data_IF_571589488239
#
_entry.id   IF_571589488239
#
_cell.length_a   1.000
_cell.length_b   1.000
_cell.length_c   1.000
_cell.angle_alpha   90.00
_cell.angle_beta   90.00
_cell.angle_gamma   90.00
#
_symmetry.space_group_name_H-M   'P 1'
#
loop_
_entity.id
_entity.type
_entity.pdbx_description
1 polymer ?
#
# COMPACT_ATOMS: atom_id res chain seq x y z
N UNK A 1 15.45 -10.56 -17.81
CA UNK A 1 14.59 -9.44 -18.36
C UNK A 1 15.11 -7.86 -17.28
N UNK A 2 15.01 -6.83 -17.48
CA UNK A 2 15.04 -5.84 -16.93
C UNK A 2 13.98 -5.68 -15.54
N UNK A 3 14.46 -5.38 -14.47
CA UNK A 3 13.92 -4.92 -13.60
C UNK A 3 13.00 -4.51 -13.30
N UNK A 4 11.36 -4.80 -13.32
CA UNK A 4 10.58 -3.15 -13.62
C UNK A 4 10.44 -2.61 -12.43
N UNK A 5 11.16 -1.13 -12.41
CA UNK A 5 11.32 0.04 -11.36
C UNK A 5 9.65 0.43 -11.19
N UNK A 6 9.25 0.56 -10.25
CA UNK A 6 7.68 1.47 -10.01
C UNK A 6 7.71 2.99 -9.81
N UNK A 7 7.43 3.84 -10.81
CA UNK A 7 8.06 5.62 -11.44
C UNK A 7 7.45 5.93 -9.80
N UNK A 8 5.74 5.54 -9.47
CA UNK A 8 5.41 6.17 -8.16
C UNK A 8 6.59 6.24 -7.28
N UNK A 9 7.30 5.46 -7.34
CA UNK A 9 8.24 5.35 -5.93
C UNK A 9 9.21 6.89 -5.83
N UNK A 10 9.32 7.42 -7.40
CA UNK A 10 10.23 8.87 -6.75
C UNK A 10 9.33 9.74 -7.65
N UNK A 11 7.96 9.61 -8.32
CA UNK A 11 7.22 10.71 -9.17
C UNK A 11 5.89 10.94 -8.54
N UNK A 12 5.42 10.16 -7.72
CA UNK A 12 4.18 10.48 -7.13
C UNK A 12 3.63 11.81 -7.17
N UNK A 13 4.68 12.84 -6.30
CA UNK A 13 4.38 13.93 -6.13
C UNK A 13 3.83 15.12 -7.27
N UNK A 14 4.19 14.20 -8.56
CA UNK A 14 4.05 15.15 -9.95
C UNK A 14 2.44 14.92 -10.34
N UNK A 15 1.71 13.73 -9.87
CA UNK A 15 0.64 13.80 -10.13
C UNK A 15 -0.86 14.77 -9.84
N UNK A 16 -0.46 16.18 -8.92
CA UNK A 16 -1.24 17.08 -8.75
C UNK A 16 -2.38 16.83 -8.48
N UNK A 17 -2.59 15.71 -7.87
CA UNK A 17 -4.43 15.17 -7.08
C UNK A 17 -5.17 16.15 -6.48
N UNK A 18 -4.40 17.10 -6.09
CA UNK A 18 -5.45 18.50 -5.29
C UNK A 18 -6.03 18.90 -6.32
N UNK A 19 -5.30 19.00 -7.87
CA UNK A 19 -6.08 20.00 -8.90
C UNK A 19 -7.44 18.65 -9.49
N UNK A 20 -7.70 17.53 -8.91
CA UNK A 20 -9.16 17.18 -8.96
C UNK A 20 -10.16 16.79 -8.12
N UNK A 21 -10.87 18.13 -8.06
CA UNK A 21 -11.75 18.12 -7.12
C UNK A 21 -13.00 17.12 -7.09
N UNK A 22 -13.54 16.90 -7.82
CA UNK A 22 -14.07 15.99 -7.98
C UNK A 22 -13.70 14.00 -8.05
N UNK A 23 -12.62 13.79 -7.50
CA UNK A 23 -12.11 12.41 -7.77
C UNK A 23 -12.61 12.09 -6.48
N UNK A 24 -13.53 10.98 -6.61
CA UNK A 24 -14.22 10.71 -6.04
C UNK A 24 -13.88 8.65 -5.48
N UNK A 25 -12.60 8.09 -6.44
CA UNK A 25 -12.02 6.83 -5.94
C UNK A 25 -10.56 6.79 -6.15
N UNK A 26 -9.73 6.53 -5.64
CA UNK A 26 -8.15 6.07 -6.14
C UNK A 26 -8.11 4.46 -6.19
N UNK A 27 -7.37 4.26 -6.91
CA UNK A 27 -6.07 2.99 -6.76
C UNK A 27 -4.74 3.10 -6.61
N UNK A 28 -4.27 2.64 -5.50
CA UNK A 28 -2.53 2.65 -5.11
C UNK A 28 -2.53 1.26 -5.21
N UNK A 29 -1.21 0.57 -5.88
CA UNK A 29 -1.18 -0.32 -6.27
C UNK A 29 0.60 -0.08 -5.43
N UNK A 30 1.27 -1.25 -4.85
CA UNK A 30 1.97 -1.76 -4.04
C UNK A 30 2.74 -3.08 -4.69
N UNK A 31 3.81 -2.90 -5.20
CA UNK A 31 4.19 -4.50 -6.08
C UNK A 31 5.48 -4.27 -4.98
N UNK A 32 5.70 -5.24 -4.14
CA UNK A 32 7.19 -6.09 -3.12
C UNK A 32 7.78 -6.93 -4.08
N UNK A 33 7.40 -6.84 -5.44
CA UNK A 33 8.45 -7.55 -6.05
C UNK A 33 10.15 -6.19 -6.94
N UNK A 34 9.22 -5.30 -6.63
CA UNK A 34 9.97 -4.09 -7.56
C UNK A 34 11.08 -3.71 -6.52
N UNK A 35 11.27 -4.53 -5.28
CA UNK A 35 12.43 -3.70 -4.47
C UNK A 35 13.56 -4.43 -4.70
N UNK A 36 14.69 -3.68 -4.68
CA UNK A 36 15.92 -4.45 -5.05
C UNK A 36 16.50 -5.37 -3.98
N UNK A 37 16.34 -6.49 -4.03
CA UNK A 37 17.28 -7.42 -3.57
C UNK A 37 18.41 -7.19 -3.45
N UNK A 38 19.13 -7.94 -2.50
CA UNK A 38 20.32 -7.57 -2.45
C UNK A 38 21.98 -8.28 -3.29
N UNK A 39 21.34 -8.47 -4.40
CA UNK A 39 21.76 -8.94 -6.04
C UNK A 39 21.94 -8.04 -6.90
N UNK A 40 21.62 -6.81 -6.93
CA UNK A 40 21.73 -5.84 -7.44
C UNK A 40 22.00 -4.55 -7.13
N UNK A 41 23.51 -4.66 -6.85
CA UNK A 41 24.61 -3.82 -5.82
C UNK A 41 24.89 -2.74 -6.96
N UNK A 42 24.18 -1.62 -7.06
CA UNK A 42 24.72 -0.42 -6.29
C UNK A 42 24.22 -0.20 -5.11
N UNK A 43 25.02 -0.63 -4.45
CA UNK A 43 25.14 -0.56 -2.67
C UNK A 43 24.20 0.86 -2.07
N UNK A 44 24.63 2.18 -2.79
CA UNK A 44 24.43 3.43 -2.63
C UNK A 44 22.79 3.54 -2.90
N UNK A 45 22.22 3.17 -4.23
CA UNK A 45 20.49 3.42 -4.14
C UNK A 45 19.77 2.16 -3.06
N UNK A 46 20.19 1.40 -2.56
CA UNK A 46 19.37 0.42 -1.68
C UNK A 46 18.70 0.89 -0.24
N UNK A 47 19.62 1.88 -0.05
CA UNK A 47 19.79 2.35 1.23
C UNK A 47 18.53 3.99 1.86
N UNK A 48 18.25 4.17 0.61
CA UNK A 48 17.50 5.31 0.43
C UNK A 48 16.12 5.30 -0.30
N UNK A 49 15.83 3.99 -0.78
CA UNK A 49 14.11 4.07 -1.59
C UNK A 49 13.47 3.95 0.23
N UNK A 50 12.30 4.80 -0.01
CA UNK A 50 10.95 5.12 0.99
C UNK A 50 10.48 3.63 1.26
N UNK A 51 10.17 3.40 2.37
CA UNK A 51 8.82 1.99 2.47
C UNK A 51 7.89 2.18 1.40
N UNK A 52 7.75 1.36 1.00
CA UNK A 52 6.61 1.06 -0.29
C UNK A 52 5.34 1.51 -0.61
N UNK A 53 4.57 1.98 0.83
CA UNK A 53 3.67 2.28 1.47
C UNK A 53 3.48 4.02 1.09
N UNK A 54 4.57 4.27 1.48
CA UNK A 54 4.85 5.92 1.28
C UNK A 54 4.80 6.68 0.32
N UNK A 55 4.89 6.49 -1.09
CA UNK A 55 4.40 6.75 -2.38
C UNK A 55 2.69 7.44 -2.34
N UNK A 56 2.04 5.66 -1.87
CA UNK A 56 0.73 5.99 -2.14
C UNK A 56 0.06 6.72 -0.49
N UNK A 57 0.66 6.79 0.14
CA UNK A 57 0.30 7.51 1.65
C UNK A 57 0.57 8.90 0.88
N UNK A 58 1.57 9.19 0.14
CA UNK A 58 1.86 10.71 -0.10
C UNK A 58 0.68 10.92 -1.39
N UNK A 59 0.11 10.02 -1.95
CA UNK A 59 -0.92 10.80 -2.99
C UNK A 59 -1.76 10.59 -2.23
N UNK A 60 -2.47 10.31 -1.17
CA UNK A 60 -3.60 10.50 -0.36
C UNK A 60 -3.48 12.22 0.27
N UNK A 61 -2.47 12.45 0.56
CA UNK A 61 -1.97 13.61 1.30
C UNK A 61 -2.25 14.83 0.20
N UNK A 62 -2.19 14.78 -1.15
CA UNK A 62 -2.60 15.51 -2.07
C UNK A 62 -4.17 15.05 -2.21
N UNK A 63 -4.70 14.05 -2.61
CA UNK A 63 -5.82 13.90 -2.85
C UNK A 63 -7.00 14.74 -2.01
N UNK A 64 -8.09 15.02 -3.26
CA UNK A 64 -9.17 15.48 -2.57
C UNK A 64 -10.48 14.50 -1.29
N UNK A 65 -10.42 15.82 -0.53
CA UNK A 65 -11.30 15.26 0.93
C UNK A 65 -12.53 14.82 0.12
N UNK A 66 -13.29 15.12 -1.24
CA UNK A 66 -14.43 14.43 -1.81
C UNK A 66 -14.23 12.94 -2.09
N UNK A 67 -12.95 12.27 -1.86
CA UNK A 67 -12.97 10.73 -2.12
C UNK A 67 -13.90 9.89 -1.22
N UNK A 68 -14.67 9.32 -2.11
CA UNK A 68 -15.69 8.14 -1.44
C UNK A 68 -15.10 6.76 -0.87
N UNK A 69 -13.92 6.47 -1.90
CA UNK A 69 -13.49 4.65 -1.78
C UNK A 69 -11.79 4.85 -2.48
N UNK A 70 -11.05 4.61 -1.25
CA UNK A 70 -9.54 4.14 -1.61
C UNK A 70 -9.33 2.57 -1.45
N UNK A 71 -8.93 2.09 -2.72
CA UNK A 71 -8.54 0.34 -2.84
C UNK A 71 -6.48 0.37 -3.12
N UNK A 72 -5.97 0.32 -2.34
CA UNK A 72 -5.00 -0.44 -2.06
C UNK A 72 -4.92 -1.60 -2.56
N UNK A 73 -3.64 -1.93 -3.29
CA UNK A 73 -3.39 -3.38 -3.87
C UNK A 73 -1.63 -3.89 -3.47
N UNK A 74 -1.81 -4.43 -2.73
CA UNK A 74 -0.34 -5.13 -2.20
C UNK A 74 -0.56 -6.38 -3.16
N UNK A 75 0.89 -6.19 -4.44
CA UNK A 75 1.23 -7.42 -5.01
C UNK A 75 2.33 -7.95 -5.06
N UNK A 76 2.28 -9.39 -5.45
CA UNK A 76 3.23 -10.24 -5.14
C UNK A 76 3.40 -10.17 -3.63
N UNK A 77 3.01 -10.63 -2.38
CA UNK A 77 2.95 -11.03 -0.96
C UNK A 77 4.07 -12.09 -1.04
N UNK A 78 5.25 -12.23 -0.92
CA UNK A 78 5.91 -13.32 -0.59
C UNK A 78 5.39 -14.04 0.89
N UNK A 79 4.96 -13.63 1.59
CA UNK A 79 4.92 -13.86 2.84
C UNK A 79 4.05 -13.13 3.69
N UNK A 80 2.94 -14.11 4.80
CA UNK A 80 2.08 -13.31 5.53
C UNK A 80 2.80 -12.04 6.29
N UNK A 81 3.96 -12.32 7.34
CA UNK A 81 4.73 -11.27 7.87
C UNK A 81 4.67 -10.19 7.15
N UNK A 82 5.17 -9.89 5.66
CA UNK A 82 5.55 -8.96 5.44
C UNK A 82 4.96 -7.90 5.33
N UNK A 83 3.54 -8.48 5.78
CA UNK A 83 2.61 -7.18 6.25
C UNK A 83 2.74 -5.88 7.12
N UNK A 84 3.41 -6.45 8.09
CA UNK A 84 3.60 -5.93 9.25
C UNK A 84 5.05 -5.52 9.37
N UNK A 85 5.75 -5.61 8.30
CA UNK A 85 7.08 -5.17 8.06
C UNK A 85 7.06 -3.29 7.99
N UNK A 86 7.73 -3.17 8.96
CA UNK A 86 7.73 -1.30 9.28
C UNK A 86 9.14 -0.93 8.26
N UNK A 87 9.55 -1.56 7.63
CA UNK A 87 11.06 -1.17 6.99
C UNK A 87 10.44 -1.04 5.63
N UNK A 88 9.97 -2.45 5.20
CA UNK A 88 9.86 -2.15 3.73
C UNK A 88 8.53 -2.11 3.29
N UNK A 89 7.77 -2.64 3.81
CA UNK A 89 5.70 -2.27 3.29
C UNK A 89 5.66 -1.09 4.05
N UNK A 90 5.21 -0.91 5.06
CA UNK A 90 4.91 0.03 6.30
C UNK A 90 3.27 1.03 5.75
N UNK A 91 2.55 -0.40 6.07
CA UNK A 91 1.25 0.11 5.90
C UNK A 91 0.50 1.14 6.69
N UNK A 92 1.22 1.11 7.87
CA UNK A 92 0.82 1.98 9.08
C UNK A 92 0.86 3.55 8.39
N UNK A 93 1.50 3.63 7.39
CA UNK A 93 1.16 5.34 7.03
C UNK A 93 -0.11 5.72 6.09
N UNK A 94 -1.16 4.22 5.77
CA UNK A 94 -2.56 4.88 5.78
C UNK A 94 -3.52 5.21 6.46
N UNK A 95 -2.82 4.77 8.11
CA UNK A 95 -3.56 4.58 9.01
C UNK A 95 -3.27 6.13 9.43
N UNK A 96 -2.64 7.05 9.29
CA UNK A 96 -2.11 8.32 9.56
C UNK A 96 -3.00 9.60 8.21
N UNK A 97 -2.66 9.02 7.36
CA UNK A 97 -3.13 10.02 6.33
C UNK A 97 -5.09 9.71 6.24
N UNK A 98 -5.38 8.30 6.18
CA UNK A 98 -6.55 8.38 6.01
C UNK A 98 -7.60 8.38 7.42
N UNK A 99 -7.57 9.84 7.87
CA UNK A 99 -8.18 10.28 8.52
C UNK A 99 -9.68 10.78 8.64
N UNK A 100 -10.94 11.29 9.44
CA UNK A 100 -12.37 11.51 9.13
C UNK A 100 -12.30 12.89 8.61
N UNK A 101 -11.13 13.65 9.34
CA UNK A 101 -10.69 14.66 9.16
C UNK A 101 -9.80 15.63 7.61
N UNK A 102 -9.23 14.27 7.10
CA UNK A 102 -8.62 13.96 6.06
C UNK A 102 -9.78 13.76 4.42
N UNK A 103 -10.80 13.35 5.15
CA UNK A 103 -11.37 12.46 4.13
C UNK A 103 -12.72 12.37 4.60
N UNK A 104 -13.56 13.18 5.20
CA UNK A 104 -14.82 12.97 5.75
C UNK A 104 -15.89 12.51 4.99
N UNK A 105 -15.63 12.48 3.67
CA UNK A 105 -16.71 11.62 2.78
C UNK A 105 -16.44 10.05 2.24
N UNK A 106 -15.34 10.03 3.06
CA UNK A 106 -14.94 8.63 2.83
C UNK A 106 -16.36 7.29 3.30
N UNK A 107 -16.17 6.35 2.72
CA UNK A 107 -17.25 4.83 2.95
C UNK A 107 -16.33 3.94 3.29
N UNK A 108 -15.41 4.20 2.23
CA UNK A 108 -15.15 2.37 2.48
C UNK A 108 -13.08 2.19 2.44
N UNK A 109 -12.43 1.51 2.77
CA UNK A 109 -10.66 1.63 2.50
C UNK A 109 -11.02 0.25 2.17
N UNK A 110 -10.80 -0.75 1.16
CA UNK A 110 -10.37 -1.84 0.50
C UNK A 110 -8.88 -2.26 0.40
N UNK A 111 -8.07 -3.06 1.26
CA UNK A 111 -7.07 -3.39 1.02
C UNK A 111 -6.98 -5.02 0.10
N UNK A 112 -6.57 -4.68 -0.71
CA UNK A 112 -6.52 -6.22 -1.75
C UNK A 112 -4.88 -6.71 -1.89
N UNK A 113 -5.03 -8.16 -1.62
CA UNK A 113 -3.88 -8.42 -1.26
C UNK A 113 -3.57 -9.59 -2.56
N UNK A 114 -2.86 -9.62 -3.08
CA UNK A 114 -2.87 -10.47 -4.21
C UNK A 114 -1.31 -11.27 -3.91
N UNK A 115 -1.16 -12.52 -2.83
CA UNK A 115 -0.06 -13.29 -2.95
C UNK A 115 0.90 -13.46 -4.25
N UNK A 116 2.18 -14.04 -3.90
CA UNK A 116 3.39 -14.14 -5.10
C UNK A 116 2.86 -15.32 -5.39
N UNK A 117 2.24 -16.19 -6.68
CA UNK A 117 2.40 -17.13 -7.45
C UNK A 117 2.52 -18.57 -6.67
N UNK A 118 3.81 -18.55 -5.94
CA UNK A 118 4.52 -19.73 -5.56
C UNK A 118 3.29 -19.45 -4.20
N UNK A 119 3.12 -18.36 -3.38
CA UNK A 119 2.52 -18.62 -2.11
C UNK A 119 0.82 -19.28 -2.41
N UNK A 120 -0.12 -18.39 -3.62
CA UNK A 120 -1.05 -19.08 -4.08
C UNK A 120 -0.97 -20.19 -4.04
N UNK A 121 -0.09 -20.65 -4.94
CA UNK A 121 -0.37 -22.62 -5.12
C UNK A 121 -0.33 -23.55 -3.70
N UNK A 122 0.33 -22.55 -2.58
CA UNK A 122 0.24 -23.63 -1.24
C UNK A 122 -0.89 -24.32 -0.66
N UNK A 123 -1.18 -25.12 -0.80
CA UNK A 123 -2.41 -26.01 -0.15
C UNK A 123 -3.04 -25.51 0.98
N UNK A 124 -1.95 -25.10 1.92
CA UNK A 124 -2.08 -24.63 3.13
C UNK A 124 -2.30 -23.35 3.46
N UNK A 125 -2.44 -22.12 2.12
CA UNK A 125 -2.33 -20.41 1.98
C UNK A 125 -3.47 -20.48 3.01
N UNK A 126 -2.97 -19.06 4.18
CA UNK A 126 -3.82 -19.45 5.57
C UNK A 126 -4.47 -17.99 5.31
N UNK A 127 -5.23 -17.71 4.20
CA UNK A 127 -6.07 -16.34 3.83
C UNK A 127 -6.79 -16.02 5.81
N UNK A 128 -7.09 -16.60 6.41
CA UNK A 128 -7.44 -15.97 7.76
C UNK A 128 -6.04 -15.22 8.70
N UNK A 129 -4.90 -16.17 8.40
CA UNK A 129 -3.76 -15.02 8.16
C UNK A 129 -3.06 -13.72 7.94
N UNK A 130 -3.90 -13.41 6.68
CA UNK A 130 -3.59 -12.67 6.04
C UNK A 130 -4.66 -11.72 6.67
N UNK A 131 -5.94 -11.79 6.69
CA UNK A 131 -6.99 -10.72 7.36
C UNK A 131 -6.45 -10.03 8.52
N UNK A 132 -6.02 -11.09 9.64
CA UNK A 132 -5.69 -11.05 10.86
C UNK A 132 -4.52 -10.12 10.32
N UNK A 133 -3.34 -10.29 9.79
CA UNK A 133 -2.32 -9.20 10.02
C UNK A 133 -2.44 -8.03 9.40
N UNK A 134 -3.45 -8.31 8.59
CA UNK A 134 -4.21 -6.75 7.81
C UNK A 134 -4.67 -6.08 8.61
N UNK A 135 -5.28 -6.47 9.74
CA UNK A 135 -6.04 -5.71 10.31
C UNK A 135 -4.97 -5.17 11.70
N UNK A 136 -3.97 -6.04 11.90
CA UNK A 136 -2.91 -5.65 12.85
C UNK A 136 -2.09 -4.62 12.27
N UNK A 137 -1.75 -5.00 11.27
CA UNK A 137 -1.18 -3.71 10.33
C UNK A 137 -2.17 -2.34 9.96
N UNK A 138 -2.99 -2.11 10.32
CA UNK A 138 -4.17 -0.87 10.10
C UNK A 138 -4.93 -1.21 10.97
N UNK A 139 -4.97 -0.82 12.64
CA UNK A 139 -5.78 -0.66 13.06
C UNK A 139 -6.32 0.33 13.38
N UNK A 140 -6.25 1.22 13.06
CA UNK A 140 -6.97 2.41 13.11
C UNK A 140 -8.33 2.58 12.25
N UNK A 141 -7.94 2.12 10.61
CA UNK A 141 -8.76 1.73 9.80
C UNK A 141 -9.86 0.82 9.96
N UNK A 142 -9.18 -0.35 10.98
CA UNK A 142 -10.12 -1.43 11.60
C UNK A 142 -11.00 -1.21 12.23
N UNK A 143 -10.28 -0.64 13.03
CA UNK A 143 -10.98 0.36 14.80
C UNK A 143 -12.52 0.85 13.96
N UNK A 144 -12.47 2.23 13.09
CA UNK A 144 -13.58 2.67 12.80
C UNK A 144 -14.56 1.80 11.80
N UNK A 145 -14.01 0.35 11.18
CA UNK A 145 -14.91 -0.32 10.58
C UNK A 145 -14.94 -0.14 9.42
N UNK A 146 -13.53 0.91 8.57
CA UNK A 146 -13.14 1.10 7.39
C UNK A 146 -12.93 0.18 6.38
N UNK A 147 -11.88 -0.38 7.28
CA UNK A 147 -11.63 -1.47 6.48
C UNK A 147 -11.90 -2.54 5.73
N UNK A 148 -11.72 -3.39 4.43
CA UNK A 148 -12.33 -4.42 4.08
C UNK A 148 -11.20 -5.19 3.16
N UNK A 149 -11.24 -6.24 3.64
CA UNK A 149 -9.95 -6.82 3.29
C UNK A 149 -10.39 -8.09 2.23
#
# INVERSE_FOLDING_TARGET
MPVWKDPMIRHWQSLKLASCPKLDSIRINIYLRAWPTDDDSDETEATNVPALSLPGAGMLFQASSALRSIYIYVHDLPRVTTLNDRRLLRLQEFDKVITPDTFPLLLRVFLRIRPDGDLWRQPDYKWRKVVVGTRRALPNLHSRGMLRV
#
